data_IF_359407546582
#
_entry.id   IF_359407546582
#
_cell.length_a   1.000
_cell.length_b   1.000
_cell.length_c   1.000
_cell.angle_alpha   90.00
_cell.angle_beta   90.00
_cell.angle_gamma   90.00
#
_symmetry.space_group_name_H-M   'P 1'
#
loop_
_entity.id
_entity.type
_entity.pdbx_description
1 polymer ?
#
# COMPACT_ATOMS: atom_id res chain seq x y z
N UNK A 1 -49.15 41.22 18.26
CA UNK A 1 -48.04 40.95 17.32
C UNK A 1 -47.20 40.25 18.16
N UNK A 2 -46.32 39.55 17.33
CA UNK A 2 -45.80 37.97 17.81
C UNK A 2 -44.93 37.89 18.40
N UNK A 3 -45.09 36.58 18.90
CA UNK A 3 -44.47 36.00 20.28
C UNK A 3 -43.30 35.36 20.33
N UNK A 4 -42.39 36.20 21.06
CA UNK A 4 -41.15 35.89 21.31
C UNK A 4 -41.06 34.54 21.65
N UNK A 5 -41.07 33.26 20.65
CA UNK A 5 -40.26 32.11 21.15
C UNK A 5 -38.72 31.97 21.77
N UNK A 6 -38.71 32.54 22.81
CA UNK A 6 -37.46 32.41 24.04
C UNK A 6 -37.46 30.90 23.83
N UNK A 7 -37.09 29.92 23.60
CA UNK A 7 -36.57 28.86 23.88
C UNK A 7 -35.11 29.45 23.97
N UNK A 8 -35.30 28.98 25.50
CA UNK A 8 -33.65 28.78 26.24
C UNK A 8 -33.78 26.73 26.51
N UNK A 9 -33.24 26.73 25.42
CA UNK A 9 -32.93 25.36 24.81
C UNK A 9 -31.49 25.26 25.14
N UNK A 10 -30.95 24.18 26.35
CA UNK A 10 -29.62 25.03 26.84
C UNK A 10 -28.59 23.79 25.93
N UNK A 11 -28.98 22.97 25.04
CA UNK A 11 -28.32 21.98 24.50
C UNK A 11 -28.72 22.15 22.90
N UNK A 12 -28.40 22.54 21.71
CA UNK A 12 -28.20 22.22 20.84
C UNK A 12 -27.25 20.94 19.73
N UNK A 13 -28.03 19.90 19.05
CA UNK A 13 -28.29 18.36 18.51
C UNK A 13 -27.72 18.72 17.17
N UNK A 14 -26.88 18.63 16.40
CA UNK A 14 -26.72 18.81 15.04
C UNK A 14 -26.05 17.49 14.29
N UNK A 15 -27.04 16.71 13.58
CA UNK A 15 -26.39 15.79 12.87
C UNK A 15 -25.71 16.17 11.41
N UNK A 16 -24.65 15.89 11.30
CA UNK A 16 -23.92 16.23 10.47
C UNK A 16 -24.00 17.42 9.58
N UNK A 17 -24.01 18.70 10.70
CA UNK A 17 -24.30 20.21 9.97
C UNK A 17 -23.45 20.52 9.12
N UNK A 18 -22.12 19.47 8.58
CA UNK A 18 -21.14 19.64 7.59
C UNK A 18 -21.70 19.07 6.21
N UNK A 19 -22.37 18.45 6.23
CA UNK A 19 -22.82 17.47 4.96
C UNK A 19 -22.98 18.29 3.99
N UNK A 20 -22.75 17.81 3.05
CA UNK A 20 -23.27 18.76 1.30
C UNK A 20 -22.88 20.31 1.33
N UNK A 21 -22.30 20.91 2.44
CA UNK A 21 -21.79 22.38 2.41
C UNK A 21 -20.22 22.34 1.73
N UNK A 22 -20.08 23.41 1.35
CA UNK A 22 -19.09 23.74 1.27
C UNK A 22 -18.15 24.15 2.72
N UNK A 23 -16.59 23.86 2.40
CA UNK A 23 -15.80 24.65 2.88
C UNK A 23 -16.23 25.52 4.04
N UNK A 24 -16.63 26.98 2.98
CA UNK A 24 -16.89 27.93 3.51
C UNK A 24 -17.81 27.79 4.41
N UNK A 25 -19.01 27.13 4.22
CA UNK A 25 -20.59 26.94 4.85
C UNK A 25 -20.26 26.22 5.97
N UNK A 26 -19.46 24.84 5.95
CA UNK A 26 -18.96 24.62 6.97
C UNK A 26 -18.28 24.98 8.44
N UNK A 27 -17.58 25.83 7.79
CA UNK A 27 -16.75 26.66 8.53
C UNK A 27 -17.75 27.91 9.24
N UNK A 28 -18.38 28.46 8.65
CA UNK A 28 -19.19 29.67 9.42
C UNK A 28 -20.36 29.37 10.22
N UNK A 29 -21.09 27.45 9.51
CA UNK A 29 -21.74 26.75 10.40
C UNK A 29 -21.21 26.56 11.80
N UNK A 30 -20.00 26.33 12.32
CA UNK A 30 -19.43 25.65 13.37
C UNK A 30 -18.73 27.19 13.85
N UNK A 31 -18.60 28.30 13.47
CA UNK A 31 -18.35 29.62 13.81
C UNK A 31 -19.85 30.38 14.75
N UNK A 32 -21.00 29.96 13.97
CA UNK A 32 -22.10 30.18 14.90
C UNK A 32 -22.02 29.20 15.70
N UNK A 33 -22.38 27.99 15.87
CA UNK A 33 -22.43 27.20 16.76
C UNK A 33 -21.71 27.45 17.71
N UNK A 34 -20.54 28.24 17.63
CA UNK A 34 -19.10 28.19 18.78
C UNK A 34 -19.28 29.54 19.16
N UNK A 35 -20.22 30.50 18.65
CA UNK A 35 -20.76 31.55 19.36
C UNK A 35 -22.13 31.72 20.27
N UNK A 36 -22.65 30.62 19.94
CA UNK A 36 -24.23 30.14 20.98
C UNK A 36 -23.41 29.49 22.20
N UNK A 37 -22.18 28.48 21.96
CA UNK A 37 -21.79 27.80 23.17
C UNK A 37 -20.82 29.12 23.94
N UNK A 38 -20.48 29.59 23.44
CA UNK A 38 -19.81 30.99 24.25
C UNK A 38 -20.70 31.68 25.05
N UNK A 39 -22.06 31.81 24.35
CA UNK A 39 -23.41 32.47 25.36
C UNK A 39 -23.86 31.69 26.36
N UNK A 40 -23.32 30.21 26.50
CA UNK A 40 -23.73 29.69 27.60
C UNK A 40 -24.38 28.29 27.26
N UNK A 41 -24.85 27.82 25.67
CA UNK A 41 -25.08 26.94 25.16
C UNK A 41 -24.17 25.74 25.33
N UNK A 42 -24.38 24.60 25.45
CA UNK A 42 -24.53 23.23 25.33
C UNK A 42 -24.53 22.99 23.65
N UNK A 43 -23.50 22.27 23.10
CA UNK A 43 -23.80 21.65 21.55
C UNK A 43 -23.23 20.58 21.35
N UNK A 44 -24.17 19.35 21.04
CA UNK A 44 -23.10 18.03 20.31
C UNK A 44 -23.31 18.38 18.68
N UNK A 45 -22.32 17.61 18.21
CA UNK A 45 -22.24 17.46 16.76
C UNK A 45 -21.79 16.25 16.22
N UNK A 46 -22.13 15.84 15.09
CA UNK A 46 -21.70 14.65 14.77
C UNK A 46 -20.96 15.11 13.27
N UNK A 47 -19.56 15.25 13.12
CA UNK A 47 -18.84 15.23 12.49
C UNK A 47 -18.04 14.76 11.35
N UNK A 48 -17.48 14.33 10.44
CA UNK A 48 -16.86 13.54 9.78
C UNK A 48 -16.09 13.85 9.74
N UNK A 49 -15.57 14.98 9.36
CA UNK A 49 -14.23 15.88 9.14
C UNK A 49 -13.67 16.03 10.58
N UNK A 50 -12.31 15.19 11.23
CA UNK A 50 -11.46 15.17 11.91
C UNK A 50 -10.67 16.60 12.40
N UNK A 51 -10.12 17.19 11.20
CA UNK A 51 -9.59 18.66 11.32
C UNK A 51 -10.39 19.83 12.03
N UNK A 52 -11.93 19.47 11.07
CA UNK A 52 -12.84 20.64 12.05
C UNK A 52 -13.09 20.13 13.61
N UNK A 53 -13.49 18.84 13.12
CA UNK A 53 -13.78 18.45 14.87
C UNK A 53 -12.86 18.60 16.18
N UNK A 54 -11.42 18.40 15.60
CA UNK A 54 -10.65 19.30 16.55
C UNK A 54 -10.00 20.58 16.44
N UNK A 55 -10.84 21.39 15.70
CA UNK A 55 -10.17 22.98 16.10
C UNK A 55 -12.10 23.50 17.02
N UNK A 56 -13.08 23.25 16.58
CA UNK A 56 -13.96 23.71 16.97
C UNK A 56 -14.76 23.11 18.21
N UNK A 57 -14.36 21.79 18.86
CA UNK A 57 -14.84 20.47 19.67
C UNK A 57 -13.67 21.31 20.65
N UNK A 58 -15.03 21.31 22.15
CA UNK A 58 -13.64 21.07 23.27
C UNK A 58 -13.40 19.79 23.65
N UNK A 59 -14.50 18.78 23.57
CA UNK A 59 -14.61 17.23 23.25
C UNK A 59 -14.96 16.66 22.26
N UNK A 60 -14.33 15.63 22.38
CA UNK A 60 -14.30 14.11 21.18
C UNK A 60 -14.46 13.22 22.05
N UNK A 61 -15.88 12.58 21.35
CA UNK A 61 -16.31 11.39 21.25
C UNK A 61 -16.21 10.40 19.96
N UNK A 62 -15.12 9.52 19.61
CA UNK A 62 -14.49 8.59 18.22
C UNK A 62 -15.35 7.36 18.82
N UNK A 63 -15.88 7.16 17.46
CA UNK A 63 -17.22 6.41 17.31
C UNK A 63 -16.50 5.15 16.17
N UNK A 64 -16.35 3.52 16.38
CA UNK A 64 -15.70 2.70 14.98
C UNK A 64 -16.46 1.81 15.62
N UNK A 65 -17.08 0.82 14.58
CA UNK A 65 -17.50 -0.61 15.09
C UNK A 65 -18.54 -0.83 15.54
N UNK A 66 -19.18 0.72 15.87
CA UNK A 66 -20.74 0.35 16.43
C UNK A 66 -20.83 0.62 18.10
N UNK A 67 -19.74 0.88 18.82
CA UNK A 67 -19.15 1.43 19.63
C UNK A 67 -17.91 2.72 19.81
N UNK A 68 -17.76 3.55 21.48
CA UNK A 68 -16.72 4.36 21.70
C UNK A 68 -15.23 3.41 21.79
N UNK A 69 -14.54 4.45 20.80
CA UNK A 69 -13.15 3.95 20.87
C UNK A 69 -12.26 4.62 21.96
N UNK A 70 -12.55 6.16 21.83
CA UNK A 70 -12.22 6.81 22.37
C UNK A 70 -12.85 8.09 22.93
N UNK A 71 -12.61 9.10 24.20
CA UNK A 71 -13.69 10.30 24.34
C UNK A 71 -12.54 10.99 25.51
N UNK A 72 -12.57 12.57 24.96
CA UNK A 72 -11.89 13.09 25.63
C UNK A 72 -11.10 14.99 24.88
N UNK A 73 -10.09 15.19 25.33
CA UNK A 73 -10.11 16.57 24.49
C UNK A 73 -9.38 16.23 22.69
N UNK A 74 -9.91 16.68 21.60
CA UNK A 74 -9.36 16.29 20.96
C UNK A 74 -7.85 16.15 20.82
N UNK A 75 -6.68 16.66 21.48
CA UNK A 75 -5.35 15.86 21.31
C UNK A 75 -5.28 14.86 22.49
N UNK A 76 -6.02 14.47 23.19
CA UNK A 76 -5.97 12.64 23.87
C UNK A 76 -6.93 11.95 23.17
N UNK A 77 -7.67 11.94 21.86
CA UNK A 77 -9.08 11.38 21.05
C UNK A 77 -7.61 11.34 20.24
N UNK A 78 -7.33 12.56 19.56
CA UNK A 78 -7.31 12.04 17.85
C UNK A 78 -5.31 11.83 17.78
N UNK A 79 -4.86 10.63 18.28
CA UNK A 79 -3.74 10.05 18.19
C UNK A 79 -3.56 9.49 16.95
N UNK A 80 -2.63 8.94 16.73
CA UNK A 80 -2.10 8.02 15.28
C UNK A 80 -2.55 6.29 15.88
N UNK A 81 -2.02 6.15 17.33
CA UNK A 81 -2.37 4.81 17.74
C UNK A 81 -4.25 4.97 17.27
N UNK A 82 -4.58 5.62 17.96
CA UNK A 82 -6.49 6.16 17.94
C UNK A 82 -7.12 5.49 16.64
N UNK A 83 -6.61 6.28 16.04
CA UNK A 83 -6.92 6.43 14.43
C UNK A 83 -6.53 5.21 13.74
N UNK A 84 -5.69 4.74 14.11
CA UNK A 84 -5.07 3.11 13.12
C UNK A 84 -6.29 2.15 14.14
N UNK A 85 -6.19 1.76 15.33
CA UNK A 85 -7.51 1.45 16.02
C UNK A 85 -8.75 1.57 15.44
N UNK A 86 -9.22 2.69 15.17
CA UNK A 86 -10.22 2.94 14.56
C UNK A 86 -10.73 3.20 13.25
N UNK A 87 -10.00 3.53 12.27
CA UNK A 87 -10.53 3.98 10.72
C UNK A 87 -9.05 2.49 10.25
N UNK A 88 -8.24 1.99 10.91
CA UNK A 88 -7.40 1.30 9.45
C UNK A 88 -6.30 1.79 9.00
N UNK A 89 -6.22 3.03 9.29
CA UNK A 89 -5.45 4.24 8.78
C UNK A 89 -3.96 4.27 8.98
N UNK A 90 -2.93 4.24 8.43
CA UNK A 90 -2.41 5.21 9.00
C UNK A 90 -2.08 6.85 8.72
N UNK A 91 -1.87 6.92 9.89
CA UNK A 91 -2.38 9.03 10.26
C UNK A 91 -0.54 9.42 10.40
N UNK A 92 -0.41 10.03 10.26
CA UNK A 92 0.31 11.70 11.03
C UNK A 92 -0.37 12.40 11.42
N UNK A 93 -0.30 12.57 12.75
CA UNK A 93 -0.98 13.64 13.53
C UNK A 93 0.24 14.52 14.08
N UNK A 94 -0.19 16.01 14.14
CA UNK A 94 0.75 16.63 14.07
C UNK A 94 -0.19 18.46 14.80
N UNK A 95 0.50 19.08 15.17
CA UNK A 95 -0.26 20.67 15.53
C UNK A 95 -0.88 21.40 14.35
N UNK A 96 -2.22 21.91 14.44
CA UNK A 96 -2.74 22.88 13.19
C UNK A 96 -1.51 24.01 13.44
N UNK A 97 -1.29 24.42 12.22
CA UNK A 97 -0.47 25.87 12.02
C UNK A 97 -1.65 27.29 12.60
N UNK A 98 -1.34 27.46 14.14
CA UNK A 98 -2.11 28.89 14.81
C UNK A 98 -2.89 28.57 15.38
N UNK A 99 -3.14 27.13 15.87
CA UNK A 99 -4.10 26.91 16.91
C UNK A 99 -3.35 25.54 17.77
N UNK A 100 -3.63 25.23 19.03
CA UNK A 100 -2.99 24.02 19.72
C UNK A 100 -3.83 22.61 19.40
N UNK A 101 -4.93 22.97 18.27
CA UNK A 101 -5.35 21.32 17.70
C UNK A 101 -4.30 20.69 17.44
N UNK A 102 -4.95 18.97 17.11
CA UNK A 102 -4.38 18.47 16.44
C UNK A 102 -5.21 18.56 14.87
N UNK A 103 -3.77 18.59 13.82
CA UNK A 103 -4.06 18.20 12.69
C UNK A 103 -3.76 16.91 11.98
N UNK A 104 -4.67 16.30 11.46
CA UNK A 104 -4.44 14.42 11.34
C UNK A 104 -4.70 14.37 9.70
N UNK A 105 -3.32 13.80 9.70
CA UNK A 105 -2.88 13.71 8.08
C UNK A 105 -2.88 11.97 7.35
N UNK A 106 -3.49 12.15 6.63
CA UNK A 106 -3.74 10.74 5.87
C UNK A 106 -2.30 10.33 5.26
N UNK A 107 -1.72 9.51 5.67
CA UNK A 107 -0.55 8.56 4.84
C UNK A 107 -1.18 7.92 4.05
N UNK A 108 -0.47 7.74 2.40
CA UNK A 108 -0.78 6.53 1.66
C UNK A 108 -0.50 5.69 2.42
N UNK A 109 -1.48 4.13 2.52
CA UNK A 109 -0.40 3.29 2.49
C UNK A 109 0.52 2.45 2.05
N UNK A 110 1.89 2.82 2.11
CA UNK A 110 2.74 2.37 2.06
C UNK A 110 3.31 0.86 2.88
N UNK A 111 2.36 0.07 2.18
CA UNK A 111 2.70 -1.57 2.84
C UNK A 111 4.45 -1.75 2.43
N UNK A 112 5.10 -1.05 3.29
CA UNK A 112 6.65 -0.81 3.08
C UNK A 112 7.08 -2.15 3.63
N UNK A 113 6.70 -3.46 3.24
CA UNK A 113 7.74 -4.56 2.48
C UNK A 113 8.07 -4.49 1.04
N UNK A 114 8.86 -3.59 0.66
CA UNK A 114 9.02 -3.41 -0.41
C UNK A 114 9.57 -5.21 -1.44
N UNK A 115 8.39 -5.21 -1.97
CA UNK A 115 8.15 -6.59 -2.35
C UNK A 115 9.15 -7.07 -3.05
N UNK A 116 9.89 -8.12 -2.73
CA UNK A 116 10.84 -8.88 -3.63
C UNK A 116 10.97 -9.48 -4.59
N UNK A 117 11.13 -9.12 -6.01
CA UNK A 117 10.75 -9.32 -6.78
C UNK A 117 12.61 -9.77 -7.68
N UNK A 118 12.16 -11.22 -8.32
CA UNK A 118 13.27 -12.20 -8.86
C UNK A 118 13.34 -11.49 -10.36
N UNK A 119 13.59 -10.87 -11.02
CA UNK A 119 13.96 -10.91 -12.53
C UNK A 119 14.22 -12.00 -13.57
N UNK A 120 13.82 -12.86 -14.36
CA UNK A 120 14.61 -13.73 -15.15
C UNK A 120 13.79 -13.07 -16.55
N UNK A 121 15.61 -13.14 -16.87
CA UNK A 121 15.68 -12.50 -18.52
C UNK A 121 17.12 -11.34 -18.58
N UNK A 122 17.42 -11.51 -19.96
CA UNK A 122 18.39 -10.88 -20.19
C UNK A 122 17.92 -9.31 -21.38
N UNK A 123 19.25 -8.79 -21.39
CA UNK A 123 18.78 -7.16 -22.45
C UNK A 123 18.30 -5.93 -22.15
N UNK A 124 17.81 -5.09 -22.95
CA UNK A 124 17.56 -3.99 -22.56
C UNK A 124 15.72 -4.56 -22.04
N UNK A 125 15.09 -5.39 -22.61
CA UNK A 125 13.29 -5.91 -21.72
C UNK A 125 13.55 -5.89 -20.34
N UNK A 126 14.49 -6.89 -20.14
CA UNK A 126 14.73 -7.03 -18.56
C UNK A 126 15.30 -5.78 -17.49
N UNK A 127 16.29 -5.63 -18.16
CA UNK A 127 16.72 -3.52 -17.63
C UNK A 127 15.92 -2.94 -17.31
N UNK A 128 14.91 -3.21 -17.74
CA UNK A 128 13.49 -1.89 -18.22
C UNK A 128 12.79 -2.36 -16.96
N UNK A 129 12.16 -3.28 -16.95
CA UNK A 129 11.66 -4.23 -15.79
C UNK A 129 12.38 -3.97 -14.66
N UNK A 130 13.98 -4.37 -14.70
CA UNK A 130 14.25 -3.66 -13.20
C UNK A 130 13.99 -2.21 -13.07
N UNK A 131 14.79 -1.41 -13.58
CA UNK A 131 14.16 -0.22 -13.43
C UNK A 131 13.11 0.64 -13.27
N UNK A 132 11.85 -0.03 -14.06
CA UNK A 132 10.64 0.07 -13.39
C UNK A 132 10.23 -0.77 -11.75
N UNK A 133 10.79 -1.57 -11.57
CA UNK A 133 10.12 -2.40 -10.37
C UNK A 133 11.29 -1.61 -9.42
N UNK A 134 12.62 -0.87 -9.06
CA UNK A 134 13.45 -0.42 -8.39
C UNK A 134 12.38 1.15 -8.13
N UNK A 135 12.14 1.70 -9.36
CA UNK A 135 11.13 3.34 -9.27
C UNK A 135 9.75 2.67 -8.59
N UNK A 136 9.42 1.64 -8.36
CA UNK A 136 8.10 1.74 -7.49
C UNK A 136 7.95 0.98 -6.18
N UNK A 137 9.56 0.97 -5.75
CA UNK A 137 10.19 0.94 -4.39
C UNK A 137 10.07 -0.93 -4.26
N UNK A 138 10.54 -1.67 -5.27
CA UNK A 138 10.35 -3.05 -4.94
C UNK A 138 12.22 -3.55 -5.01
N UNK A 139 12.21 -4.52 -3.67
CA UNK A 139 13.79 -5.48 -3.59
C UNK A 139 14.06 -6.05 -4.82
N UNK A 140 14.58 -5.79 -5.44
CA UNK A 140 14.79 -6.90 -6.82
C UNK A 140 15.99 -7.08 -6.92
N UNK A 141 15.83 -8.59 -7.19
CA UNK A 141 16.98 -9.11 -8.11
C UNK A 141 17.18 -9.81 -9.17
N UNK A 142 18.29 -10.28 -10.01
CA UNK A 142 18.32 -10.63 -11.47
C UNK A 142 18.40 -12.30 -11.39
N UNK A 143 18.07 -13.11 -11.91
CA UNK A 143 18.44 -14.39 -12.29
C UNK A 143 19.94 -14.40 -13.13
N UNK A 144 20.23 -15.59 -14.09
CA UNK A 144 21.58 -15.99 -14.52
C UNK A 144 21.46 -14.87 -15.27
N UNK A 145 22.22 -13.74 -15.37
CA UNK A 145 22.61 -13.59 -16.63
C UNK A 145 24.43 -12.93 -17.08
N UNK A 146 24.56 -12.83 -18.21
CA UNK A 146 26.25 -12.59 -18.94
C UNK A 146 26.64 -11.87 -18.20
N UNK A 147 27.87 -11.78 -17.84
CA UNK A 147 28.64 -10.55 -17.62
C UNK A 147 28.32 -9.35 -18.50
N UNK A 148 28.01 -8.21 -18.64
CA UNK A 148 28.55 -7.21 -19.45
C UNK A 148 27.47 -6.94 -20.14
N UNK A 149 26.35 -8.20 -19.49
CA UNK A 149 24.73 -8.05 -20.28
C UNK A 149 23.99 -6.30 -19.86
N UNK A 150 23.01 -5.58 -20.59
CA UNK A 150 22.31 -4.59 -20.21
C UNK A 150 22.00 -4.47 -19.41
N UNK A 151 20.81 -5.96 -18.38
CA UNK A 151 20.39 -5.76 -17.63
C UNK A 151 21.39 -6.14 -16.00
N UNK A 152 22.19 -7.04 -16.05
CA UNK A 152 23.55 -6.73 -15.23
C UNK A 152 23.86 -5.37 -15.12
N UNK A 153 24.60 -4.90 -15.98
CA UNK A 153 25.09 -3.21 -16.02
C UNK A 153 24.02 -2.65 -14.71
N UNK A 154 22.78 -2.98 -15.66
CA UNK A 154 21.35 -1.93 -14.86
C UNK A 154 21.48 -2.21 -13.44
N UNK A 155 21.11 -3.80 -13.18
CA UNK A 155 21.52 -4.24 -11.52
C UNK A 155 22.04 -3.54 -10.70
N UNK A 156 23.66 -3.48 -11.20
CA UNK A 156 24.75 -3.00 -10.36
C UNK A 156 24.50 -1.01 -10.47
N UNK A 157 24.22 -0.53 -11.36
CA UNK A 157 23.20 1.00 -11.22
C UNK A 157 22.66 1.04 -9.84
N UNK A 158 21.70 0.37 -10.14
CA UNK A 158 20.75 0.33 -9.17
C UNK A 158 20.92 -0.58 -7.31
N UNK A 159 22.69 -0.52 -7.54
CA UNK A 159 22.54 -1.72 -6.04
C UNK A 159 21.64 -3.19 -6.18
N UNK A 160 21.00 -3.35 -6.91
CA UNK A 160 20.49 -4.32 -6.95
C UNK A 160 20.78 -6.34 -7.48
N UNK A 161 20.83 -7.28 -6.91
CA UNK A 161 21.43 -8.28 -6.28
C UNK A 161 21.57 -8.89 -8.01
N UNK A 162 22.21 -9.87 -8.38
CA UNK A 162 22.28 -9.92 -9.97
C UNK A 162 23.41 -11.37 -9.87
N UNK A 163 23.00 -12.67 -10.12
CA UNK A 163 23.33 -13.91 -10.06
C UNK A 163 24.76 -13.59 -12.00
N UNK A 164 25.31 -13.49 -11.56
CA UNK A 164 26.65 -12.94 -12.86
C UNK A 164 27.08 -14.36 -13.54
N UNK A 165 27.12 -14.99 -14.30
CA UNK A 165 28.17 -15.46 -15.23
C UNK A 165 29.18 -15.02 -16.44
N UNK A 166 30.28 -15.76 -16.59
CA UNK A 166 31.04 -15.45 -17.37
C UNK A 166 30.19 -15.40 -18.83
N UNK A 167 30.39 -14.44 -20.00
CA UNK A 167 29.79 -14.68 -21.25
C UNK A 167 30.10 -15.96 -21.90
N UNK A 168 29.09 -16.00 -22.88
CA UNK A 168 29.01 -17.66 -23.41
C UNK A 168 29.87 -19.12 -22.82
N UNK A 169 29.42 -18.63 -21.34
CA UNK A 169 30.03 -19.90 -20.58
C UNK A 169 28.46 -20.60 -20.20
N UNK A 170 28.20 -21.69 -19.91
CA UNK A 170 26.75 -22.03 -19.99
C UNK A 170 26.49 -21.76 -18.26
N UNK A 171 25.17 -22.06 -17.64
CA UNK A 171 24.80 -21.78 -16.40
C UNK A 171 25.30 -23.29 -15.58
N UNK A 172 26.56 -22.42 -14.77
CA UNK A 172 27.09 -23.51 -13.46
C UNK A 172 26.13 -24.22 -12.49
N UNK A 173 26.48 -25.01 -11.96
CA UNK A 173 25.32 -25.43 -11.08
C UNK A 173 25.41 -24.40 -9.60
N UNK A 174 26.32 -23.74 -9.04
CA UNK A 174 26.36 -22.78 -8.45
C UNK A 174 25.47 -21.67 -8.63
N UNK A 175 25.41 -21.10 -9.71
CA UNK A 175 24.86 -19.93 -10.15
C UNK A 175 23.09 -20.04 -10.41
N UNK A 176 23.10 -21.68 -11.06
CA UNK A 176 21.85 -22.17 -10.84
C UNK A 176 20.96 -22.34 -9.74
N UNK A 177 21.90 -22.74 -8.40
CA UNK A 177 21.38 -22.90 -7.19
C UNK A 177 21.09 -21.60 -6.30
N UNK A 178 21.81 -20.65 -6.77
CA UNK A 178 21.24 -18.77 -6.29
C UNK A 178 20.56 -18.22 -6.94
N UNK A 179 20.30 -18.96 -7.90
CA UNK A 179 19.40 -17.86 -8.56
C UNK A 179 17.68 -18.55 -8.23
N UNK A 180 17.91 -19.96 -7.81
CA UNK A 180 16.92 -21.02 -7.56
C UNK A 180 16.34 -19.84 -6.15
N UNK A 181 17.48 -20.09 -5.24
CA UNK A 181 17.08 -19.29 -3.76
C UNK A 181 16.29 -17.82 -3.47
N UNK A 182 17.28 -17.32 -4.62
CA UNK A 182 16.36 -15.82 -4.55
C UNK A 182 14.86 -15.81 -5.54
N UNK A 183 14.91 -16.69 -6.37
CA UNK A 183 13.13 -16.94 -6.83
C UNK A 183 12.26 -17.11 -5.71
N UNK A 184 13.20 -18.34 -5.38
CA UNK A 184 11.83 -18.93 -4.48
C UNK A 184 11.91 -17.94 -2.84
N UNK A 185 12.54 -16.96 -2.43
CA UNK A 185 12.38 -16.09 -1.33
C UNK A 185 11.72 -14.91 -2.47
N UNK A 186 11.47 -14.59 -3.43
CA UNK A 186 10.70 -13.72 -3.82
C UNK A 186 9.36 -13.64 -3.77
N UNK A 187 8.59 -12.75 -3.86
CA UNK A 187 7.23 -12.41 -4.14
C UNK A 187 6.35 -13.12 -5.09
N UNK A 188 7.37 -12.46 -6.14
CA UNK A 188 6.82 -12.87 -7.83
C UNK A 188 8.74 -13.54 -8.52
N UNK A 189 8.13 -14.04 -9.57
CA UNK A 189 9.48 -14.07 -10.51
C UNK A 189 8.90 -12.97 -11.96
N UNK A 190 9.65 -12.40 -12.01
CA UNK A 190 9.29 -11.77 -13.17
C UNK A 190 10.18 -11.90 -15.10
N UNK A 191 9.63 -12.85 -15.30
CA UNK A 191 10.26 -13.04 -17.15
C UNK A 191 9.96 -11.88 -18.20
N UNK A 192 11.73 -11.07 -17.97
CA UNK A 192 11.32 -9.82 -19.04
C UNK A 192 12.97 -10.50 -20.22
N UNK A 193 12.19 -10.36 -21.67
CA UNK A 193 13.35 -10.58 -22.86
C UNK A 193 13.51 -12.31 -22.64
N UNK A 194 14.43 -12.17 -22.85
CA UNK A 194 15.31 -13.67 -23.97
C UNK A 194 15.32 -14.59 -22.58
N UNK A 195 14.73 -15.66 -22.55
CA UNK A 195 15.12 -16.33 -21.35
C UNK A 195 16.07 -18.09 -21.77
N UNK A 196 16.86 -17.73 -21.50
CA UNK A 196 17.91 -19.54 -22.11
C UNK A 196 17.31 -20.74 -21.54
N UNK A 197 17.24 -21.80 -22.15
CA UNK A 197 16.88 -23.28 -21.80
C UNK A 197 16.76 -23.77 -20.69
N UNK A 198 17.96 -23.05 -19.78
CA UNK A 198 18.07 -23.40 -18.08
C UNK A 198 17.54 -22.57 -17.26
N UNK A 199 16.90 -22.00 -17.72
CA UNK A 199 16.08 -21.29 -16.23
C UNK A 199 14.47 -21.82 -15.98
N UNK A 200 14.54 -22.71 -16.59
CA UNK A 200 13.02 -23.39 -16.07
C UNK A 200 12.96 -23.56 -14.43
N UNK A 201 14.45 -24.35 -14.01
CA UNK A 201 13.80 -24.38 -12.55
C UNK A 201 14.09 -22.97 -11.59
N UNK A 202 14.34 -21.87 -12.26
CA UNK A 202 14.23 -21.15 -11.37
C UNK A 202 12.90 -20.12 -11.77
N UNK A 203 12.45 -20.06 -12.62
CA UNK A 203 10.74 -19.73 -12.69
C UNK A 203 10.09 -21.00 -12.24
N UNK A 204 10.17 -21.64 -12.29
CA UNK A 204 9.23 -23.31 -11.00
C UNK A 204 9.71 -23.18 -9.85
N UNK A 205 10.69 -22.56 -8.96
CA UNK A 205 10.55 -22.27 -7.49
C UNK A 205 10.14 -20.89 -7.30
N UNK A 206 9.99 -19.77 -8.07
CA UNK A 206 9.09 -18.90 -8.20
C UNK A 206 7.28 -19.37 -8.21
N UNK A 207 6.97 -19.18 -6.85
CA UNK A 207 5.54 -19.97 -6.61
C UNK A 207 4.44 -18.92 -7.31
N UNK A 208 4.39 -17.88 -7.39
CA UNK A 208 4.08 -16.56 -8.65
C UNK A 208 4.94 -16.08 -9.80
N UNK A 209 4.65 -15.97 -10.80
CA UNK A 209 5.60 -15.56 -12.32
C UNK A 209 4.77 -14.45 -13.00
N UNK A 210 5.24 -13.42 -13.52
CA UNK A 210 4.20 -12.64 -14.42
C UNK A 210 5.44 -12.57 -15.87
N UNK A 211 4.94 -12.41 -16.96
CA UNK A 211 5.94 -12.50 -17.97
C UNK A 211 5.32 -10.88 -18.67
N UNK A 212 6.50 -9.89 -19.46
CA UNK A 212 6.44 -8.71 -19.86
C UNK A 212 6.34 -8.99 -21.40
N UNK A 213 5.14 -8.31 -21.76
CA UNK A 213 4.99 -8.05 -23.13
C UNK A 213 6.18 -7.47 -24.04
N UNK A 214 6.83 -8.20 -24.99
CA UNK A 214 7.88 -7.45 -25.79
C UNK A 214 7.56 -7.34 -27.27
N UNK A 215 7.58 -6.90 -28.05
CA UNK A 215 7.24 -6.57 -29.48
C UNK A 215 8.02 -7.54 -30.61
N UNK A 216 8.51 -8.53 -29.88
CA UNK A 216 9.31 -9.83 -30.49
C UNK A 216 8.75 -11.32 -29.71
N UNK A 217 7.69 -11.70 -29.07
CA UNK A 217 7.36 -12.55 -29.01
C UNK A 217 5.96 -12.90 -28.83
N UNK A 218 5.41 -12.99 -30.02
CA UNK A 218 4.40 -14.18 -30.22
C UNK A 218 4.91 -15.30 -30.13
N UNK A 219 4.20 -16.18 -29.59
CA UNK A 219 4.75 -17.79 -29.46
C UNK A 219 5.68 -18.12 -28.03
N UNK A 220 4.79 -18.11 -26.93
CA UNK A 220 5.52 -19.49 -26.21
C UNK A 220 4.43 -19.83 -25.33
N UNK A 221 3.68 -21.01 -25.47
CA UNK A 221 2.07 -21.25 -24.97
C UNK A 221 2.60 -22.25 -23.57
N UNK A 222 1.92 -21.34 -22.34
CA UNK A 222 1.74 -22.38 -21.06
C UNK A 222 1.11 -20.64 -20.59
N UNK A 223 -0.09 -20.73 -20.64
CA UNK A 223 -1.36 -20.16 -19.48
C UNK A 223 -0.06 -19.17 -18.25
N UNK A 224 0.16 -18.05 -19.38
CA UNK A 224 0.92 -17.08 -18.33
C UNK A 224 0.14 -15.47 -18.33
N UNK A 225 0.43 -14.88 -17.38
CA UNK A 225 -0.22 -13.64 -17.41
C UNK A 225 0.63 -12.43 -17.40
N UNK A 226 0.86 -12.87 -19.19
CA UNK A 226 1.29 -11.33 -19.12
C UNK A 226 1.07 -9.87 -19.83
N UNK A 227 2.08 -9.02 -19.25
CA UNK A 227 1.47 -7.67 -18.56
C UNK A 227 2.35 -7.22 -19.03
N UNK A 228 1.78 -5.50 -19.42
CA UNK A 228 2.88 -4.72 -20.29
C UNK A 228 3.99 -3.51 -19.45
N UNK A 229 4.70 -3.37 -19.77
CA UNK A 229 5.85 -3.23 -18.73
C UNK A 229 5.60 -2.07 -18.14
N UNK A 230 4.57 -1.10 -18.56
CA UNK A 230 4.13 -0.05 -17.90
C UNK A 230 3.32 -0.18 -16.51
N UNK A 231 2.79 -1.45 -16.35
CA UNK A 231 1.08 -1.73 -15.70
C UNK A 231 2.25 -2.71 -14.47
N UNK A 232 3.47 -3.50 -14.87
CA UNK A 232 4.49 -4.25 -14.24
C UNK A 232 4.43 -3.71 -12.52
N UNK A 233 4.30 -2.67 -12.18
CA UNK A 233 4.45 -2.60 -10.89
C UNK A 233 3.14 -2.46 -10.16
N UNK A 234 1.75 -2.01 -11.04
CA UNK A 234 0.68 -2.34 -10.35
C UNK A 234 0.32 -3.98 -10.21
N UNK A 235 0.55 -4.77 -11.02
CA UNK A 235 0.17 -5.87 -11.29
C UNK A 235 1.38 -6.71 -9.74
N UNK A 236 2.44 -6.49 -9.77
CA UNK A 236 2.96 -6.74 -8.77
C UNK A 236 2.37 -6.48 -7.63
N UNK A 237 2.38 -5.27 -7.12
CA UNK A 237 1.44 -4.56 -6.03
C UNK A 237 -0.27 -5.55 -5.81
N UNK A 238 -0.56 -5.82 -6.83
CA UNK A 238 -1.90 -6.59 -6.54
C UNK A 238 -1.51 -8.23 -5.93
N UNK A 239 -0.55 -8.73 -6.59
CA UNK A 239 -0.12 -10.13 -5.96
C UNK A 239 -0.79 -10.55 -4.43
N UNK A 240 -1.32 -11.31 -4.05
CA UNK A 240 -1.49 -11.65 -3.24
C UNK A 240 -0.33 -11.75 -1.79
N UNK A 241 0.15 -11.77 -0.60
CA UNK A 241 1.29 -11.58 0.26
C UNK A 241 1.63 -13.28 0.75
N UNK A 242 2.86 -13.53 0.63
CA UNK A 242 3.09 -14.96 0.42
C UNK A 242 3.00 -15.80 1.68
N UNK A 243 2.50 -15.39 2.76
CA UNK A 243 2.24 -15.85 4.14
C UNK A 243 0.89 -16.45 4.12
N UNK A 244 0.07 -16.71 3.03
CA UNK A 244 -1.59 -17.00 2.60
C UNK A 244 -0.93 -18.27 1.74
N UNK A 245 0.04 -18.93 1.51
CA UNK A 245 0.33 -19.60 0.22
C UNK A 245 1.06 -21.08 0.60
N UNK A 246 0.89 -21.01 2.03
CA UNK A 246 1.73 -21.68 3.12
C UNK A 246 0.79 -23.04 3.28
N UNK A 247 -0.35 -22.85 3.56
CA UNK A 247 -1.82 -23.94 3.59
C UNK A 247 -1.62 -24.89 2.48
N UNK A 248 -0.70 -26.15 2.98
CA UNK A 248 -0.24 -27.01 2.62
C UNK A 248 -2.56 -27.35 2.67
N UNK A 249 -3.24 -28.19 1.67
CA UNK A 249 -4.41 -28.50 1.95
C UNK A 249 -3.95 -30.22 2.37
N UNK A 250 -4.54 -30.42 3.90
CA UNK A 250 -4.29 -31.91 4.50
C UNK A 250 -4.41 -32.71 3.92
N UNK A 251 -3.23 -33.29 3.59
CA UNK A 251 -2.88 -34.93 2.99
C UNK A 251 -3.85 -35.54 3.58
N UNK A 252 -4.77 -35.84 2.87
CA UNK A 252 -5.78 -37.02 2.92
C UNK A 252 -4.89 -38.43 3.42
N UNK A 253 -4.95 -38.64 4.45
CA UNK A 253 -4.43 -40.14 4.33
C UNK A 253 -5.08 -41.16 4.43
N UNK A 254 -4.44 -42.25 3.40
CA UNK A 254 -4.73 -43.12 2.76
C UNK A 254 -5.61 -43.95 3.67
N UNK A 255 -6.80 -44.75 3.36
CA UNK A 255 -7.35 -45.53 4.07
C UNK A 255 -7.62 -46.20 3.18
N UNK A 256 -6.70 -47.34 2.76
CA UNK A 256 -6.51 -48.88 2.43
C UNK A 256 -8.04 -49.67 3.38
N UNK A 257 -9.10 -50.21 2.54
CA UNK A 257 -9.76 -51.65 2.77
C UNK A 257 -10.24 -52.49 1.37
#
# INVERSE_FOLDING_TARGET
SPGRLHTETPALLLDEPTASLDINHAVRTLELVRALVDDGKTAVAAIHDLNLAARYCDELVLLAGGGVRAAGRPADVLTSDTLRDAFDAETLVTTQPGTDAPLVTPLAEQESVARRVHVVGTGTPAAAAVSKLVGAGCRVSIGVVPAGDTAAERAADLDCEAVTVPAFAGIDDAARERAVDLAAAADAVVIAGETGDGNSPVVEAGGTYLAVETDESVHASTAHDTVPLAALPAAVGSLPPTAERDATPPLNQSTTD
#
